data_IF_466899416026
#
_entry.id   IF_466899416026
#
_cell.length_a   1.000
_cell.length_b   1.000
_cell.length_c   1.000
_cell.angle_alpha   90.00
_cell.angle_beta   90.00
_cell.angle_gamma   90.00
#
_symmetry.space_group_name_H-M   'P 1'
#
loop_
_entity.id
_entity.type
_entity.pdbx_description
1 polymer ?
#
# COMPACT_ATOMS: atom_id res chain seq x y z
N UNK A 1 -4.16 17.11 15.86
CA UNK A 1 -3.10 18.12 15.81
C UNK A 1 -1.66 17.02 15.58
N UNK A 2 -1.27 17.81 14.27
CA UNK A 2 -0.11 17.16 13.81
C UNK A 2 0.90 16.88 14.84
N UNK A 3 1.33 15.58 14.96
CA UNK A 3 2.96 15.39 15.21
C UNK A 3 3.99 15.48 14.43
N UNK A 4 4.46 15.98 14.69
CA UNK A 4 5.67 16.68 13.84
C UNK A 4 5.32 17.67 12.68
N UNK A 5 6.13 17.74 11.63
CA UNK A 5 5.64 18.94 10.76
C UNK A 5 4.20 18.63 9.83
N UNK A 6 3.70 19.60 10.04
CA UNK A 6 2.41 19.73 9.03
C UNK A 6 2.76 19.41 7.55
N UNK A 7 2.43 18.14 6.73
CA UNK A 7 2.56 17.77 5.76
C UNK A 7 1.99 19.22 4.82
N UNK A 8 3.13 19.49 3.42
CA UNK A 8 2.39 20.40 2.29
C UNK A 8 1.63 20.17 1.85
N UNK A 9 1.18 18.65 1.50
CA UNK A 9 -0.22 18.91 0.14
C UNK A 9 -1.18 17.62 1.28
N UNK A 10 -1.84 17.16 0.75
CA UNK A 10 -3.10 16.52 1.02
C UNK A 10 -2.62 15.34 1.21
N UNK A 11 -2.83 14.53 2.76
CA UNK A 11 -2.57 14.03 3.49
C UNK A 11 -3.55 12.31 3.81
N UNK A 12 -3.33 11.73 3.10
CA UNK A 12 -4.60 10.37 3.41
C UNK A 12 -3.62 9.74 4.92
N UNK A 13 -5.24 9.78 5.66
CA UNK A 13 -4.77 8.78 6.96
C UNK A 13 -5.32 8.07 6.99
N UNK A 14 -5.20 7.49 8.12
CA UNK A 14 -6.28 5.80 9.13
C UNK A 14 -5.94 5.95 10.92
N UNK A 15 -6.71 6.16 11.26
CA UNK A 15 -6.54 6.49 12.66
C UNK A 15 -7.96 5.48 13.72
N UNK A 16 -7.65 4.71 14.76
CA UNK A 16 -8.51 4.72 15.63
C UNK A 16 -9.18 5.67 16.19
N UNK A 17 -10.11 5.98 16.85
CA UNK A 17 -10.99 6.68 17.61
C UNK A 17 -11.74 5.83 18.79
N UNK A 18 -11.23 5.68 19.61
CA UNK A 18 -12.24 4.95 20.96
C UNK A 18 -12.86 5.55 21.49
N UNK A 19 -13.80 5.24 22.28
CA UNK A 19 -14.88 5.73 22.77
C UNK A 19 -15.77 5.19 24.07
N UNK A 20 -16.18 5.27 25.25
CA UNK A 20 -16.78 4.98 26.42
C UNK A 20 -17.66 4.22 25.92
N UNK A 21 -17.92 3.53 26.83
CA UNK A 21 -18.79 2.68 26.53
C UNK A 21 -20.55 3.43 26.70
N UNK A 22 -21.28 2.94 25.73
CA UNK A 22 -22.51 3.57 25.62
C UNK A 22 -22.28 5.05 24.91
N UNK A 23 -21.09 5.74 24.40
CA UNK A 23 -21.12 6.54 23.65
C UNK A 23 -21.24 6.86 22.38
N UNK A 24 -21.09 5.37 21.51
CA UNK A 24 -21.22 5.66 20.15
C UNK A 24 -22.06 4.23 19.67
N UNK A 25 -23.15 4.15 19.52
CA UNK A 25 -23.80 2.59 18.98
C UNK A 25 -23.63 2.58 17.70
N UNK A 26 -23.63 0.93 17.77
CA UNK A 26 -22.96 0.15 16.71
C UNK A 26 -23.31 0.48 15.10
N UNK A 27 -24.29 1.78 15.34
CA UNK A 27 -24.74 1.94 13.34
C UNK A 27 -24.16 3.69 13.71
N UNK A 28 -23.29 4.02 14.55
CA UNK A 28 -22.96 5.40 15.16
C UNK A 28 -21.67 5.99 13.98
N UNK A 29 -21.70 7.06 13.36
CA UNK A 29 -20.66 7.17 12.61
C UNK A 29 -20.17 9.08 13.59
N UNK A 30 -18.73 9.24 12.89
CA UNK A 30 -18.08 10.38 13.29
C UNK A 30 -18.38 11.46 11.94
N UNK A 31 -18.34 12.40 12.07
CA UNK A 31 -18.35 13.71 11.16
C UNK A 31 -16.49 14.49 10.94
N UNK A 32 -15.99 14.59 10.38
CA UNK A 32 -14.45 14.90 10.46
C UNK A 32 -14.70 16.30 10.04
N UNK A 33 -13.98 17.45 10.64
CA UNK A 33 -13.82 18.99 10.18
C UNK A 33 -13.05 19.38 10.66
N UNK A 34 -12.11 20.15 10.01
CA UNK A 34 -11.32 21.18 9.64
C UNK A 34 -10.97 22.00 11.09
N UNK A 35 -10.58 23.17 11.54
CA UNK A 35 -10.62 23.77 12.53
C UNK A 35 -11.18 25.17 12.35
N UNK A 36 -11.63 25.15 10.87
CA UNK A 36 -12.63 26.14 10.53
C UNK A 36 -14.40 25.79 10.37
N UNK A 37 -14.15 24.60 10.45
CA UNK A 37 -15.65 23.54 10.61
C UNK A 37 -16.22 23.58 9.13
N UNK A 38 -14.85 23.06 8.40
CA UNK A 38 -15.29 22.44 7.04
C UNK A 38 -15.04 21.38 7.12
N UNK A 39 -16.04 20.52 6.43
CA UNK A 39 -16.55 19.07 6.22
C UNK A 39 -14.99 18.14 6.04
N UNK A 40 -14.41 17.21 6.40
CA UNK A 40 -13.52 16.38 5.72
C UNK A 40 -14.28 15.28 5.30
N UNK A 41 -14.40 14.80 4.03
CA UNK A 41 -14.83 13.53 3.73
C UNK A 41 -14.30 12.31 4.25
N UNK A 42 -14.64 11.52 4.88
CA UNK A 42 -14.21 10.28 6.14
C UNK A 42 -15.00 8.88 5.71
N UNK A 43 -14.41 7.74 5.52
CA UNK A 43 -15.19 6.61 6.07
C UNK A 43 -14.81 6.04 7.18
N UNK A 44 -15.76 5.81 7.97
CA UNK A 44 -15.92 5.14 9.16
C UNK A 44 -16.04 3.36 9.16
N UNK A 45 -15.67 3.07 10.43
CA UNK A 45 -16.08 1.75 10.35
C UNK A 45 -15.62 1.10 11.78
N UNK A 46 -16.91 0.30 12.57
CA UNK A 46 -16.21 -0.51 13.66
C UNK A 46 -15.42 -1.08 14.02
N UNK A 47 -14.09 -1.22 14.57
CA UNK A 47 -13.12 -1.65 14.87
C UNK A 47 -13.00 -3.23 16.26
N UNK A 48 -14.23 -2.57 17.07
CA UNK A 48 -14.03 -3.49 18.56
C UNK A 48 -15.63 -2.97 18.84
N UNK A 49 -16.39 -3.51 19.53
CA UNK A 49 -17.40 -3.34 20.41
C UNK A 49 -17.16 -3.25 22.04
N UNK A 50 -18.14 -2.55 22.76
CA UNK A 50 -18.10 -3.36 24.50
C UNK A 50 -18.83 -4.08 24.14
N UNK A 51 -19.12 -5.12 25.65
CA UNK A 51 -20.56 -6.20 25.42
C UNK A 51 -21.75 -5.71 25.29
N UNK A 52 -22.06 -4.41 25.72
CA UNK A 52 -23.51 -3.70 25.31
C UNK A 52 -24.08 -3.89 23.90
N UNK A 53 -22.52 -3.92 23.06
CA UNK A 53 -23.12 -3.80 21.48
C UNK A 53 -22.60 -2.13 20.98
N UNK A 54 -21.82 -1.26 21.87
CA UNK A 54 -21.77 -0.32 21.85
C UNK A 54 -20.47 -0.24 21.03
N UNK A 55 -19.88 0.91 20.26
CA UNK A 55 -18.90 0.60 19.44
C UNK A 55 -17.45 1.59 20.79
N UNK A 56 -16.56 0.27 20.87
CA UNK A 56 -15.45 0.40 21.85
C UNK A 56 -14.63 1.37 20.97
N UNK A 57 -14.01 0.66 19.66
CA UNK A 57 -12.69 1.61 18.61
C UNK A 57 -13.65 1.90 17.47
N UNK A 58 -13.64 2.85 16.76
CA UNK A 58 -14.10 3.42 15.62
C UNK A 58 -12.95 3.56 14.60
N UNK A 59 -12.34 2.73 13.36
CA UNK A 59 -11.76 3.29 12.50
C UNK A 59 -12.16 4.31 11.67
N UNK A 60 -11.16 5.07 11.33
CA UNK A 60 -11.54 6.60 10.37
C UNK A 60 -10.43 6.37 9.29
N UNK A 61 -10.73 6.44 8.31
CA UNK A 61 -10.13 6.89 6.85
C UNK A 61 -11.10 8.40 6.29
N UNK A 62 -9.51 9.27 5.88
CA UNK A 62 -9.62 10.24 5.48
C UNK A 62 -8.41 11.18 4.63
N UNK A 63 -8.82 11.41 3.92
CA UNK A 63 -7.71 12.58 3.17
C UNK A 63 -7.79 14.23 3.62
N UNK A 64 -6.72 14.34 4.44
CA UNK A 64 -6.80 16.00 5.24
C UNK A 64 -5.81 16.88 4.43
N UNK A 65 -6.79 18.00 4.13
CA UNK A 65 -5.75 19.08 3.36
C UNK A 65 -4.70 19.14 3.81
N UNK A 66 -3.53 19.65 3.34
CA UNK A 66 -2.12 20.04 3.72
C UNK A 66 -2.15 21.20 4.14
N UNK A 67 -2.84 22.24 3.85
CA UNK A 67 -3.90 23.45 5.09
C UNK A 67 -4.14 23.13 6.20
N UNK A 68 -4.69 21.86 6.58
CA UNK A 68 -6.04 21.81 7.94
C UNK A 68 -4.60 21.51 9.17
N UNK A 69 -4.74 22.58 9.74
CA UNK A 69 -3.76 22.55 11.24
C UNK A 69 -4.39 21.40 12.35
N UNK A 70 -5.30 20.65 11.85
CA UNK A 70 -5.65 19.53 12.74
C UNK A 70 -6.81 19.43 12.10
N UNK A 71 -7.64 18.00 12.40
CA UNK A 71 -8.70 17.50 12.32
C UNK A 71 -9.89 17.26 13.93
N UNK A 72 -10.83 18.26 14.21
CA UNK A 72 -12.03 17.65 14.86
C UNK A 72 -13.03 16.28 14.12
N UNK A 73 -13.41 15.92 15.17
CA UNK A 73 -14.38 14.94 15.37
C UNK A 73 -15.72 15.35 16.41
N UNK A 74 -16.95 14.71 15.41
CA UNK A 74 -18.05 14.80 16.37
C UNK A 74 -19.11 13.81 16.00
N UNK A 75 -19.65 13.39 17.18
CA UNK A 75 -20.72 12.37 16.74
C UNK A 75 -21.92 12.59 16.07
N UNK A 76 -21.98 11.92 15.21
CA UNK A 76 -23.27 12.20 14.53
C UNK A 76 -24.59 11.10 14.40
N UNK A 77 -25.88 11.46 14.60
CA UNK A 77 -26.63 10.65 15.42
C UNK A 77 -27.45 9.77 13.75
N UNK A 78 -27.49 10.46 12.53
CA UNK A 78 -27.90 10.18 11.63
C UNK A 78 -26.80 10.21 10.40
N UNK A 79 -27.45 9.94 9.06
CA UNK A 79 -26.28 9.62 8.14
C UNK A 79 -26.86 10.92 7.83
N UNK A 80 -24.94 11.86 7.81
CA UNK A 80 -24.61 12.93 7.65
C UNK A 80 -23.85 12.79 6.31
N UNK A 81 -24.53 12.99 4.83
CA UNK A 81 -23.75 13.21 3.47
C UNK A 81 -23.08 14.33 3.53
N UNK A 82 -21.88 13.81 3.87
CA UNK A 82 -20.32 15.09 3.95
C UNK A 82 -20.56 14.99 1.90
N UNK A 83 -20.54 16.43 1.45
CA UNK A 83 -20.20 16.47 0.11
C UNK A 83 -18.84 16.91 0.26
N UNK A 84 -18.33 15.67 -0.99
CA UNK A 84 -17.08 15.42 -0.83
C UNK A 84 -16.53 17.06 -2.17
N UNK A 85 -15.77 17.87 -1.22
CA UNK A 85 -15.58 19.28 -2.45
C UNK A 85 -14.60 18.37 -3.39
N UNK A 86 -13.70 17.93 -3.20
CA UNK A 86 -13.14 17.43 -4.06
C UNK A 86 -13.92 16.69 -5.56
N UNK A 87 -14.45 16.16 -4.85
CA UNK A 87 -15.40 15.20 -6.13
C UNK A 87 -14.97 14.28 -6.64
N UNK A 88 -13.50 13.72 -5.59
CA UNK A 88 -12.63 12.66 -6.12
C UNK A 88 -13.43 11.23 -4.77
N UNK A 89 -13.87 10.05 -5.50
CA UNK A 89 -14.28 8.93 -4.86
C UNK A 89 -13.08 7.83 -5.42
N UNK A 90 -12.79 7.07 -4.11
CA UNK A 90 -12.21 5.82 -4.95
C UNK A 90 -13.53 4.61 -5.02
N UNK A 91 -13.40 4.03 -5.73
CA UNK A 91 -14.04 2.93 -6.71
C UNK A 91 -13.26 1.57 -7.18
N UNK A 92 -14.03 0.53 -6.71
CA UNK A 92 -12.95 -0.62 -7.21
C UNK A 92 -14.11 -1.56 -8.08
N UNK A 93 -13.72 -2.40 -9.36
CA UNK A 93 -14.01 -2.54 -10.07
C UNK A 93 -13.79 -4.20 -9.94
N UNK A 94 -14.60 -5.22 -10.19
CA UNK A 94 -14.34 -6.44 -10.57
C UNK A 94 -14.56 -6.80 -11.91
N UNK A 95 -13.31 -7.22 -12.61
CA UNK A 95 -13.43 -7.41 -13.69
C UNK A 95 -12.56 -8.67 -14.40
N UNK A 96 -13.34 -9.97 -14.57
CA UNK A 96 -12.57 -11.18 -14.84
C UNK A 96 -11.78 -11.48 -13.98
N UNK A 97 -10.22 -11.68 -14.23
CA UNK A 97 -9.57 -12.28 -14.04
C UNK A 97 -8.30 -11.18 -12.79
N UNK A 98 -9.26 -9.71 -12.89
CA UNK A 98 -8.56 -8.22 -11.81
C UNK A 98 -9.68 -7.57 -11.27
N UNK A 99 -9.01 -7.07 -10.10
CA UNK A 99 -9.54 -5.57 -9.57
C UNK A 99 -9.04 -4.48 -10.30
N UNK A 100 -10.23 -3.56 -10.80
CA UNK A 100 -9.61 -2.60 -10.92
C UNK A 100 -9.85 -1.68 -9.63
N UNK A 101 -8.54 -0.55 -9.34
CA UNK A 101 -8.89 0.18 -8.81
C UNK A 101 -8.69 1.63 -8.85
N UNK A 102 -9.65 2.61 -8.79
CA UNK A 102 -9.24 3.61 -9.12
C UNK A 102 -9.21 5.33 -8.01
N UNK A 103 -8.68 5.92 -8.18
CA UNK A 103 -8.00 6.92 -6.94
C UNK A 103 -8.95 8.15 -7.53
N UNK A 104 -9.58 8.27 -8.64
CA UNK A 104 -9.96 9.70 -9.84
C UNK A 104 -8.53 10.39 -10.09
N UNK A 105 -7.23 9.99 -9.57
CA UNK A 105 -6.00 9.74 -10.35
C UNK A 105 -4.99 8.85 -10.74
N UNK A 106 -5.12 7.73 -10.08
CA UNK A 106 -4.43 6.39 -10.42
C UNK A 106 -5.65 5.52 -10.89
N UNK A 107 -5.44 4.74 -11.24
CA UNK A 107 -5.76 3.07 -11.98
C UNK A 107 -5.00 1.92 -11.78
N UNK A 108 -4.83 1.36 -10.59
CA UNK A 108 -4.63 -0.06 -10.34
C UNK A 108 -5.24 -1.15 -10.93
N UNK A 109 -4.67 -2.19 -11.23
CA UNK A 109 -4.92 -3.28 -11.97
C UNK A 109 -4.28 -4.86 -11.18
N UNK A 110 -5.10 -4.88 -10.14
CA UNK A 110 -4.90 -6.47 -9.33
C UNK A 110 -5.24 -7.47 -9.35
N UNK A 111 -3.99 -8.45 -10.38
CA UNK A 111 -4.52 -9.74 -10.64
C UNK A 111 -5.03 -10.73 -9.56
N UNK A 112 -6.05 -11.63 -10.14
CA UNK A 112 -6.79 -12.51 -8.64
C UNK A 112 -5.65 -13.55 -8.52
N UNK A 113 -4.67 -13.95 -9.02
CA UNK A 113 -4.45 -14.79 -9.25
C UNK A 113 -2.87 -14.81 -9.91
N UNK A 114 -1.86 -15.51 -10.06
CA UNK A 114 -0.35 -15.70 -10.82
C UNK A 114 0.30 -15.06 -9.48
N UNK A 115 1.72 -14.68 -10.29
CA UNK A 115 2.46 -13.94 -9.42
C UNK A 115 3.29 -12.81 -9.96
N UNK A 116 1.89 -11.86 -10.09
CA UNK A 116 1.85 -10.32 -10.18
C UNK A 116 1.17 -9.53 -8.97
N UNK A 117 1.46 -8.88 -8.16
CA UNK A 117 1.10 -8.09 -6.88
C UNK A 117 -0.07 -6.97 -7.68
N UNK A 118 0.62 -6.36 -8.74
CA UNK A 118 -0.07 -5.29 -9.94
C UNK A 118 0.45 -5.93 -11.37
N UNK A 119 -0.65 -6.02 -12.16
CA UNK A 119 -0.70 -5.88 -13.47
C UNK A 119 0.22 -4.65 -14.30
N UNK A 120 -0.83 -3.53 -13.48
CA UNK A 120 -0.37 -2.27 -14.63
C UNK A 120 -0.98 -1.01 -13.48
N UNK A 121 -0.05 0.58 -13.39
CA UNK A 121 -0.60 1.33 -12.54
C UNK A 121 -0.69 2.39 -13.64
N UNK A 122 -1.69 2.95 -13.78
CA UNK A 122 -1.94 4.27 -14.66
C UNK A 122 -2.28 5.46 -13.66
N UNK A 123 -1.48 6.72 -14.22
CA UNK A 123 -2.02 8.10 -14.18
C UNK A 123 -2.50 8.96 -14.98
N UNK A 124 -3.47 9.36 -14.68
CA UNK A 124 -3.85 10.83 -16.20
C UNK A 124 -3.94 9.51 -17.45
N UNK A 125 -4.51 8.77 -16.96
CA UNK A 125 -4.61 7.36 -18.86
C UNK A 125 -3.03 7.28 -19.19
N UNK A 126 -1.99 7.40 -18.51
CA UNK A 126 -0.81 7.00 -18.93
C UNK A 126 -0.58 5.65 -18.46
N UNK A 127 0.14 4.49 -18.42
CA UNK A 127 0.89 4.01 -17.97
C UNK A 127 2.04 4.35 -17.16
N UNK A 128 2.25 4.32 -16.19
CA UNK A 128 3.55 4.88 -15.56
C UNK A 128 3.69 3.46 -14.38
N UNK A 129 3.59 2.97 -14.35
CA UNK A 129 3.84 1.07 -13.76
C UNK A 129 3.58 -0.11 -14.13
N UNK A 130 4.34 -1.02 -14.86
CA UNK A 130 4.38 -2.67 -15.36
C UNK A 130 3.60 -3.47 -14.24
N UNK A 131 4.18 -4.37 -14.54
CA UNK A 131 4.20 -5.26 -13.28
C UNK A 131 4.87 -5.51 -11.78
N UNK A 132 4.13 -5.24 -11.29
CA UNK A 132 5.27 -6.10 -9.28
C UNK A 132 4.63 -6.94 -9.26
N UNK A 133 5.91 -7.53 -8.56
CA UNK A 133 6.21 -9.18 -8.52
C UNK A 133 7.15 -8.93 -6.95
N UNK A 134 6.53 -9.85 -5.94
CA UNK A 134 7.69 -10.21 -4.97
C UNK A 134 8.24 -11.23 -4.78
N UNK A 135 9.61 -10.94 -4.61
CA UNK A 135 10.86 -11.58 -5.03
C UNK A 135 11.46 -11.75 -2.91
N UNK A 136 12.23 -13.36 -3.27
CA UNK A 136 12.77 -13.56 -2.05
C UNK A 136 14.02 -14.21 -2.53
N UNK A 137 15.21 -14.15 -2.24
CA UNK A 137 16.11 -15.02 -1.83
C UNK A 137 16.73 -15.60 -0.75
N UNK A 138 17.38 -16.96 -0.94
CA UNK A 138 17.48 -17.63 0.03
C UNK A 138 19.07 -17.55 -0.19
N UNK A 139 19.67 -18.15 1.24
CA UNK A 139 21.46 -18.46 1.23
C UNK A 139 20.89 -19.89 1.59
N UNK A 140 22.26 -20.75 1.47
CA UNK A 140 22.41 -22.28 2.25
C UNK A 140 23.20 -21.95 3.62
N UNK A 141 24.03 -20.75 4.23
CA UNK A 141 24.65 -20.68 5.23
C UNK A 141 24.46 -19.32 5.53
N UNK A 142 24.46 -19.02 6.72
CA UNK A 142 24.20 -17.79 7.29
C UNK A 142 25.30 -16.51 6.46
N UNK A 143 26.48 -16.68 6.16
CA UNK A 143 27.60 -15.70 5.70
C UNK A 143 28.84 -16.89 5.40
N UNK A 144 29.30 -16.61 4.27
CA UNK A 144 30.48 -16.73 3.84
C UNK A 144 31.59 -16.53 5.15
N UNK A 145 32.30 -17.74 5.39
CA UNK A 145 33.37 -17.39 6.03
C UNK A 145 34.43 -18.19 5.37
N UNK A 146 35.61 -17.90 5.02
CA UNK A 146 36.39 -18.14 4.21
C UNK A 146 36.40 -18.59 2.61
N UNK A 147 36.24 -19.62 2.54
CA UNK A 147 36.38 -20.32 1.18
C UNK A 147 34.84 -21.16 0.88
N UNK A 148 34.33 -20.58 1.35
CA UNK A 148 32.97 -21.43 1.44
C UNK A 148 31.78 -20.68 0.26
N UNK A 149 31.68 -21.72 -0.99
CA UNK A 149 30.67 -21.42 -1.38
C UNK A 149 29.26 -21.24 -1.20
N UNK A 150 28.50 -20.17 -1.41
CA UNK A 150 27.19 -19.88 -0.79
C UNK A 150 26.19 -20.17 -2.27
N UNK A 151 25.37 -20.90 -1.93
CA UNK A 151 24.33 -21.16 -3.34
C UNK A 151 23.19 -20.56 -2.42
N UNK A 152 22.55 -20.20 -3.57
CA UNK A 152 21.28 -19.32 -3.71
C UNK A 152 20.23 -19.81 -4.30
N UNK A 153 18.89 -19.14 -3.58
CA UNK A 153 17.67 -20.14 -4.23
C UNK A 153 16.68 -19.04 -4.29
N UNK A 154 16.40 -18.75 -5.64
CA UNK A 154 15.16 -17.58 -5.75
C UNK A 154 13.78 -18.17 -5.73
N UNK A 155 12.85 -17.49 -4.96
CA UNK A 155 11.73 -17.42 -4.99
C UNK A 155 10.87 -16.42 -5.34
N UNK A 156 9.26 -16.74 -5.85
CA UNK A 156 8.64 -15.49 -6.34
C UNK A 156 7.71 -15.25 -5.83
N UNK A 157 6.78 -14.76 -5.39
CA UNK A 157 5.47 -14.21 -4.43
C UNK A 157 4.10 -15.05 -5.84
N UNK A 158 3.76 -16.01 -5.65
CA UNK A 158 2.26 -16.79 -6.10
C UNK A 158 1.22 -16.02 -5.33
N UNK A 159 0.23 -15.49 -5.95
CA UNK A 159 -0.92 -14.63 -5.60
C UNK A 159 -1.91 -16.35 -5.31
N UNK A 160 -2.48 -16.29 -4.00
CA UNK A 160 -3.60 -17.54 -4.04
C UNK A 160 -5.24 -16.84 -3.75
N UNK A 161 -5.13 -15.76 -3.04
CA UNK A 161 -6.31 -14.95 -3.45
C UNK A 161 -6.11 -13.48 -3.10
N UNK A 162 -7.29 -12.71 -3.73
CA UNK A 162 -7.03 -11.32 -3.76
C UNK A 162 -8.71 -11.33 -2.84
N UNK A 163 -9.12 -10.41 -2.10
CA UNK A 163 -9.90 -9.76 -1.33
C UNK A 163 -9.92 -8.28 -0.99
N UNK A 164 -11.25 -7.80 -1.45
CA UNK A 164 -11.49 -6.04 -1.18
C UNK A 164 -11.74 -6.08 -0.24
N UNK A 165 -11.23 -6.04 1.27
CA UNK A 165 -11.46 -5.67 2.75
C UNK A 165 -12.01 -4.83 2.98
N UNK A 166 -12.34 -3.41 2.02
CA UNK A 166 -12.88 -2.23 1.96
C UNK A 166 -13.50 -1.80 0.84
N UNK A 167 -14.59 -1.05 0.48
CA UNK A 167 -15.01 -0.60 -0.75
C UNK A 167 -15.57 0.79 0.22
N UNK A 168 -14.51 1.89 0.35
CA UNK A 168 -15.34 3.17 0.85
C UNK A 168 -15.19 4.50 -0.21
N UNK A 169 -16.18 5.46 -0.16
CA UNK A 169 -15.82 6.36 -0.83
C UNK A 169 -14.64 7.33 -0.69
N UNK A 170 -14.02 7.48 0.18
CA UNK A 170 -12.52 7.83 0.24
C UNK A 170 -11.24 6.59 0.55
N UNK A 171 -11.86 5.55 0.81
CA UNK A 171 -10.40 4.31 0.89
C UNK A 171 -11.27 3.39 0.61
N UNK A 172 -10.34 2.65 -0.17
CA UNK A 172 -10.58 1.20 -0.72
C UNK A 172 -8.95 0.42 -0.16
N UNK A 173 -9.42 -0.50 0.23
CA UNK A 173 -8.55 -1.67 0.99
C UNK A 173 -8.35 -2.89 0.22
N UNK A 174 -7.44 -3.62 -0.31
CA UNK A 174 -7.23 -4.87 -1.21
C UNK A 174 -6.35 -5.77 -0.58
N UNK A 175 -6.41 -7.12 0.03
CA UNK A 175 -5.88 -7.71 0.40
C UNK A 175 -5.46 -8.95 -0.45
N UNK A 176 -4.24 -9.26 -0.55
CA UNK A 176 -3.38 -10.20 -1.35
C UNK A 176 -2.71 -11.10 -0.72
N UNK A 177 -3.31 -12.35 -0.62
CA UNK A 177 -2.64 -13.86 -0.12
C UNK A 177 -2.05 -14.75 -0.79
N UNK A 178 -0.85 -15.49 -0.23
CA UNK A 178 -0.08 -16.35 -0.98
C UNK A 178 1.18 -16.53 -0.52
N UNK A 179 1.98 -17.34 -0.97
CA UNK A 179 2.96 -18.14 -0.80
C UNK A 179 4.24 -17.58 -1.70
N UNK A 180 5.81 -17.93 -1.32
CA UNK A 180 6.36 -17.75 -1.96
C UNK A 180 6.83 -19.03 -3.04
N UNK A 181 6.96 -19.37 -3.80
CA UNK A 181 7.01 -20.81 -4.55
C UNK A 181 8.61 -20.55 -5.27
N UNK A 182 9.50 -21.51 -5.66
CA UNK A 182 10.45 -21.73 -6.35
C UNK A 182 9.86 -22.91 -8.11
N UNK A 183 9.66 -22.53 -8.87
CA UNK A 183 9.30 -23.20 -10.04
C UNK A 183 10.19 -24.07 -10.17
N UNK A 184 11.37 -24.58 -10.16
CA UNK A 184 12.08 -25.31 -10.18
C UNK A 184 12.09 -26.43 -9.21
N UNK A 185 12.22 -26.28 -7.89
CA UNK A 185 11.66 -27.31 -7.06
C UNK A 185 10.60 -27.49 -6.54
N UNK A 186 9.62 -26.77 -6.67
CA UNK A 186 8.12 -26.83 -6.59
C UNK A 186 7.74 -26.23 -4.96
N UNK A 187 9.49 -26.07 -4.53
CA UNK A 187 8.57 -25.10 -3.12
C UNK A 187 8.33 -24.20 -2.81
N UNK A 188 6.98 -24.61 -1.97
CA UNK A 188 6.41 -23.19 -1.39
C UNK A 188 6.27 -23.21 0.14
N UNK A 189 6.42 -21.98 0.09
CA UNK A 189 6.90 -21.18 1.83
C UNK A 189 6.52 -20.11 2.41
N UNK A 190 7.14 -19.31 3.26
CA UNK A 190 6.70 -17.91 3.35
C UNK A 190 5.26 -17.17 3.02
N UNK A 191 4.74 -17.82 3.89
CA UNK A 191 3.53 -17.08 3.03
C UNK A 191 3.07 -15.56 3.64
N UNK A 192 2.61 -14.90 2.55
CA UNK A 192 2.40 -13.52 3.08
C UNK A 192 0.51 -12.89 2.70
N UNK A 193 0.65 -11.58 3.31
CA UNK A 193 -0.49 -11.06 3.18
C UNK A 193 0.52 -9.76 2.50
N UNK A 194 0.08 -8.85 1.41
CA UNK A 194 0.05 -7.93 1.22
C UNK A 194 -1.24 -6.73 1.07
N UNK A 195 -1.40 -5.65 1.37
CA UNK A 195 -2.17 -4.74 1.66
C UNK A 195 -1.90 -3.43 0.79
N UNK A 196 -2.78 -3.13 0.00
CA UNK A 196 -2.63 -1.82 -0.73
C UNK A 196 -3.85 -1.14 -0.40
N UNK A 197 -3.64 -0.01 0.29
CA UNK A 197 -4.46 1.25 0.25
C UNK A 197 -4.92 2.14 -0.41
N UNK A 198 -5.67 2.77 -0.85
CA UNK A 198 -5.90 3.66 -2.12
C UNK A 198 -6.59 4.62 -1.56
N UNK A 199 -6.42 6.07 -1.88
CA UNK A 199 -7.48 6.71 -1.11
C UNK A 199 -7.82 7.98 -2.42
N UNK A 200 -9.41 8.75 -2.23
CA UNK A 200 -9.66 9.40 -3.22
C UNK A 200 -8.58 10.57 -3.55
N UNK A 201 -8.49 11.02 -4.64
CA UNK A 201 -7.63 11.87 -5.07
C UNK A 201 -6.34 11.96 -4.83
N UNK A 202 -5.67 10.76 -4.36
CA UNK A 202 -4.73 10.73 -3.78
C UNK A 202 -3.76 9.87 -5.01
N UNK A 203 -2.29 9.83 -5.58
CA UNK A 203 -1.29 9.23 -6.17
C UNK A 203 -0.55 8.62 -5.73
N UNK A 204 -0.79 8.61 -4.21
CA UNK A 204 -0.20 7.50 -3.22
C UNK A 204 -0.71 6.42 -3.47
N UNK A 205 0.19 4.69 -3.18
CA UNK A 205 -0.84 3.91 -2.65
C UNK A 205 0.63 3.33 -2.01
N UNK A 206 -0.05 3.18 -0.92
CA UNK A 206 0.72 2.65 0.55
C UNK A 206 0.31 1.00 0.73
N UNK A 207 1.51 0.39 0.69
CA UNK A 207 1.54 -1.08 0.28
C UNK A 207 2.40 -1.40 2.21
N UNK A 208 1.58 -2.60 2.28
CA UNK A 208 1.67 -2.98 3.12
C UNK A 208 1.81 -4.72 3.46
N UNK A 209 3.12 -4.87 3.40
CA UNK A 209 3.84 -6.47 3.25
C UNK A 209 4.03 -7.18 4.47
N UNK A 210 3.02 -8.14 4.80
CA UNK A 210 3.48 -9.22 5.81
C UNK A 210 3.97 -10.40 5.46
N UNK A 211 4.90 -11.15 6.59
CA UNK A 211 4.95 -12.65 5.89
C UNK A 211 5.52 -13.08 7.39
N UNK A 212 4.57 -15.18 7.10
CA UNK A 212 5.13 -15.64 8.49
C UNK A 212 6.60 -16.26 8.03
N UNK A 213 7.24 -16.33 8.62
CA UNK A 213 8.82 -17.32 8.88
C UNK A 213 7.65 -18.72 9.24
N UNK A 214 8.14 -19.92 8.14
CA UNK A 214 7.54 -21.05 8.35
C UNK A 214 8.35 -22.17 8.02
N UNK A 215 9.81 -21.24 7.59
CA UNK A 215 10.91 -22.09 7.28
C UNK A 215 11.76 -22.71 8.25
N UNK A 216 12.82 -23.69 7.94
CA UNK A 216 13.91 -24.25 8.59
C UNK A 216 14.87 -22.93 8.82
N UNK A 217 15.56 -22.97 10.26
CA UNK A 217 16.15 -21.89 10.71
C UNK A 217 17.42 -22.31 10.86
N UNK A 218 18.26 -23.32 10.59
CA UNK A 218 19.44 -23.70 10.14
C UNK A 218 19.40 -24.02 8.82
N UNK A 219 18.41 -23.65 7.67
CA UNK A 219 18.84 -23.82 6.47
C UNK A 219 18.14 -23.05 5.59
N UNK A 220 17.41 -21.92 5.79
CA UNK A 220 16.45 -20.89 5.23
C UNK A 220 17.15 -19.80 5.40
N UNK A 221 18.35 -19.66 5.26
CA UNK A 221 18.36 -17.89 5.74
C UNK A 221 17.88 -17.06 4.45
N UNK A 222 17.22 -16.19 5.00
CA UNK A 222 16.76 -14.84 3.65
C UNK A 222 18.09 -14.03 3.26
N UNK A 223 18.69 -14.03 2.66
CA UNK A 223 19.38 -13.05 1.98
C UNK A 223 18.50 -11.90 1.45
N UNK A 224 17.62 -12.10 1.00
CA UNK A 224 16.78 -10.52 0.55
C UNK A 224 15.40 -11.28 0.58
N UNK A 225 14.26 -10.00 0.60
CA UNK A 225 13.42 -9.98 0.19
C UNK A 225 12.67 -8.61 -0.05
N UNK A 226 12.22 -8.22 -1.35
CA UNK A 226 11.87 -7.23 -1.85
C UNK A 226 10.66 -7.02 -2.79
N UNK A 227 10.37 -6.32 -3.55
CA UNK A 227 9.62 -6.22 -4.70
C UNK A 227 9.99 -5.72 -5.66
N UNK A 228 9.80 -6.01 -7.39
CA UNK A 228 10.45 -6.06 -8.29
C UNK A 228 8.94 -4.66 -8.79
N UNK A 229 9.13 -3.47 -9.34
CA UNK A 229 8.63 -3.33 -10.11
C UNK A 229 8.97 -3.38 -11.80
N UNK A 230 8.32 -3.07 -12.75
CA UNK A 230 8.54 -2.23 -13.85
C UNK A 230 8.19 -0.96 -14.26
N UNK A 231 9.21 -0.21 -14.33
CA UNK A 231 8.93 1.32 -14.89
C UNK A 231 9.05 1.07 -16.30
N UNK A 232 8.10 2.10 -16.84
CA UNK A 232 8.58 2.15 -18.31
C UNK A 232 9.18 3.49 -18.39
N UNK A 233 10.43 3.66 -18.95
CA UNK A 233 11.09 5.23 -19.02
C UNK A 233 10.97 5.05 -20.50
N UNK A 234 10.07 6.13 -21.10
CA UNK A 234 10.29 6.70 -22.56
C UNK A 234 10.86 8.33 -23.01
N UNK A 235 11.46 8.72 -22.00
CA UNK A 235 12.00 9.58 -22.50
C UNK A 235 13.56 9.25 -22.95
N UNK A 236 14.05 10.34 -23.81
CA UNK A 236 15.35 10.20 -24.23
C UNK A 236 16.06 9.68 -23.47
N UNK A 237 17.34 8.83 -24.08
CA UNK A 237 18.40 8.09 -22.67
C UNK A 237 18.77 9.06 -22.31
N UNK A 238 19.65 10.02 -22.27
CA UNK A 238 19.93 10.99 -21.43
C UNK A 238 19.39 11.81 -20.72
N UNK A 239 18.06 11.93 -20.59
CA UNK A 239 16.99 12.14 -19.48
C UNK A 239 16.66 11.59 -18.63
N UNK A 240 16.92 10.21 -18.79
CA UNK A 240 16.33 9.11 -18.24
C UNK A 240 17.08 8.78 -16.70
N UNK A 241 16.33 9.19 -15.72
CA UNK A 241 17.44 9.40 -14.15
C UNK A 241 16.63 8.38 -12.92
N UNK A 242 17.41 7.94 -12.21
CA UNK A 242 16.90 7.25 -11.31
C UNK A 242 17.28 7.53 -9.92
N UNK A 243 16.48 7.90 -8.88
CA UNK A 243 16.70 8.37 -7.67
C UNK A 243 16.60 7.95 -7.01
N UNK A 244 17.15 7.46 -5.61
CA UNK A 244 17.31 7.00 -4.76
C UNK A 244 17.35 7.59 -3.15
N UNK A 245 16.86 7.64 -2.65
CA UNK A 245 15.92 8.29 -0.95
C UNK A 245 16.99 7.29 -0.10
N UNK A 246 17.73 8.00 0.80
CA UNK A 246 18.47 7.96 1.67
C UNK A 246 18.10 7.72 3.07
N UNK A 247 17.86 7.12 4.30
CA UNK A 247 17.67 7.05 5.69
C UNK A 247 17.60 8.43 5.76
N UNK A 248 18.36 8.86 5.84
CA UNK A 248 18.59 10.52 6.44
C UNK A 248 18.01 11.55 5.57
N UNK A 249 17.17 11.38 4.86
CA UNK A 249 16.46 12.05 4.05
C UNK A 249 17.22 12.84 2.84
N UNK A 250 18.31 12.64 2.18
CA UNK A 250 19.18 13.00 1.14
C UNK A 250 18.53 12.29 -0.20
N UNK A 251 18.30 12.83 -1.24
CA UNK A 251 18.01 12.03 -2.39
C UNK A 251 19.46 12.44 -3.37
N UNK A 252 19.47 10.67 -4.36
CA UNK A 252 20.79 10.86 -4.84
C UNK A 252 20.25 10.00 -6.09
N UNK A 253 20.34 11.22 -7.32
CA UNK A 253 20.04 10.49 -8.59
C UNK A 253 21.10 10.43 -9.55
N UNK A 254 21.34 9.29 -10.61
CA UNK A 254 21.68 8.89 -11.44
C UNK A 254 21.44 8.80 -13.01
N UNK A 255 21.93 9.42 -13.81
CA UNK A 255 21.41 8.92 -14.83
C UNK A 255 21.82 7.27 -15.24
N UNK A 256 20.30 6.96 -16.31
CA UNK A 256 20.13 5.67 -16.80
C UNK A 256 21.23 5.42 -17.63
N UNK A 257 22.43 5.24 -17.99
CA UNK A 257 22.98 5.00 -19.88
C UNK A 257 22.75 3.54 -19.98
N UNK A 258 22.90 3.85 -21.26
CA UNK A 258 22.85 2.10 -21.84
C UNK A 258 24.73 2.15 -21.48
N UNK A 259 24.88 0.82 -21.12
CA UNK A 259 26.03 0.25 -20.51
C UNK A 259 27.20 0.20 -21.72
N UNK A 260 26.48 -0.31 -23.01
CA UNK A 260 26.99 0.05 -24.26
C UNK A 260 27.96 1.48 -24.62
N UNK A 261 28.72 2.01 -23.97
CA UNK A 261 29.13 3.40 -24.41
C UNK A 261 29.93 3.74 -23.00
N UNK A 262 29.67 3.37 -21.91
CA UNK A 262 30.40 3.98 -20.85
C UNK A 262 32.09 3.37 -21.06
N UNK A 263 33.09 4.69 -21.23
CA UNK A 263 34.14 4.03 -21.60
C UNK A 263 34.42 4.47 -19.61
N UNK A 264 35.30 3.46 -18.94
CA UNK A 264 35.97 3.42 -17.44
C UNK A 264 37.13 4.68 -17.84
N UNK A 265 36.85 5.71 -17.53
CA UNK A 265 38.38 6.63 -17.55
C UNK A 265 39.18 6.15 -16.00
#
# INVERSE_FOLDING_TARGET
RWVGTRPPTDCPVSLGIPFLKGELEADGRVVLNDRDGADIPSDCWPLAYWPDGSVKWLGVAAVVPGEAEGIRFETARKKHKTENRSGAKVWVDEAGSFFRVSTGKVEAYVPKRGSCLLDSLRCEGRTVGGQAALLCSTQNRPSAEGEAVLHFTDYRGQVERVTVERAGDVRALVRIEGRYANDATGRKWLPFTVRFYFYAGSEQIKMVHSFAFDGDMDRDFIRSLGIRFEVPMREEVYNRHVAFATADGGVWAEPVQPLNGRRIL
#
